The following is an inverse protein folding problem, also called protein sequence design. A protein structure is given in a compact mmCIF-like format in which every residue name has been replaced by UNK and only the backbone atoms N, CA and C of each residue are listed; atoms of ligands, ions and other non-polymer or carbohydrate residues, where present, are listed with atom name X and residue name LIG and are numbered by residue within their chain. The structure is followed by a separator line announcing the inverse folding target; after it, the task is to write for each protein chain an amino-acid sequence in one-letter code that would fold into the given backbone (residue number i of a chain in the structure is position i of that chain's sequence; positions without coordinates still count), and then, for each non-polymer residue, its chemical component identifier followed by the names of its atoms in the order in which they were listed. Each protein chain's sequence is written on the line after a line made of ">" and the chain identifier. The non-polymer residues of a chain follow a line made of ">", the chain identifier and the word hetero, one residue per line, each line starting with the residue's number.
data_IF_110817482319
#
_entry.id   IF_110817482319
#
_cell.length_a   1.000
_cell.length_b   1.000
_cell.length_c   1.000
_cell.angle_alpha   90.00
_cell.angle_beta   90.00
_cell.angle_gamma   90.00
#
_symmetry.space_group_name_H-M   'P 1'
#
loop_
_entity.id
_entity.type
_entity.pdbx_description
1 polymer ?
#
# COMPACT_ATOMS: atom_id res chain seq x y z
N UNK A 1 -12.76 0.98 -20.84
CA UNK A 1 -12.12 2.07 -19.52
C UNK A 1 -11.00 1.88 -19.69
N UNK A 2 -10.07 2.75 -19.58
CA UNK A 2 -8.77 2.50 -19.09
C UNK A 2 -8.40 2.12 -17.76
N UNK A 3 -7.63 1.00 -17.91
CA UNK A 3 -7.41 0.69 -15.88
C UNK A 3 -6.76 1.90 -15.48
N UNK A 4 -6.74 2.11 -14.19
CA UNK A 4 -6.24 2.57 -12.95
C UNK A 4 -5.42 1.98 -12.55
N UNK A 5 -4.00 2.92 -12.62
CA UNK A 5 -3.01 2.30 -12.18
C UNK A 5 -2.47 3.88 -11.39
N UNK A 6 -1.76 2.62 -10.02
CA UNK A 6 -1.65 3.85 -8.58
C UNK A 6 0.20 3.78 -8.28
N UNK A 7 0.42 4.62 -8.90
CA UNK A 7 2.30 4.59 -8.03
C UNK A 7 2.45 5.22 -6.76
N UNK A 8 2.55 4.56 -6.14
CA UNK A 8 3.41 5.07 -4.89
C UNK A 8 5.14 4.61 -4.73
N UNK A 9 6.06 6.14 -5.44
CA UNK A 9 7.59 6.65 -5.48
C UNK A 9 7.97 6.52 -3.95
N UNK A 10 9.12 6.16 -3.46
CA UNK A 10 10.26 7.02 -2.75
C UNK A 10 11.95 7.27 -3.48
N UNK A 11 11.68 8.44 -3.24
CA UNK A 11 13.37 8.79 -3.93
C UNK A 11 13.90 8.92 -3.18
N UNK A 12 15.20 8.02 -3.07
CA UNK A 12 16.58 8.79 -1.81
C UNK A 12 17.77 9.46 -2.58
N UNK A 13 17.39 10.48 -1.44
CA UNK A 13 18.69 11.44 -2.07
C UNK A 13 20.54 10.49 -1.84
N UNK A 14 21.44 11.20 -2.43
CA UNK A 14 22.60 10.90 -2.15
C UNK A 14 22.87 11.19 -0.64
N UNK A 15 23.85 10.55 0.08
CA UNK A 15 24.20 10.58 1.37
C UNK A 15 24.73 11.50 2.05
N UNK A 16 24.70 12.80 1.46
CA UNK A 16 25.38 14.17 1.16
C UNK A 16 24.84 15.41 0.41
N UNK A 17 23.47 14.61 0.07
CA UNK A 17 22.46 15.72 -0.80
C UNK A 17 21.10 15.69 0.56
N UNK A 18 20.20 16.38 0.42
CA UNK A 18 18.91 16.69 1.05
C UNK A 18 17.87 17.19 -0.25
N UNK A 19 16.45 16.22 -0.29
CA UNK A 19 16.03 16.78 -1.27
C UNK A 19 14.82 17.88 -0.24
N UNK A 20 14.71 18.72 -0.68
CA UNK A 20 14.01 19.92 -0.59
C UNK A 20 12.53 20.07 -1.13
N UNK A 21 11.83 20.87 -0.61
CA UNK A 21 10.20 21.03 -1.40
C UNK A 21 10.55 21.35 -2.86
N UNK A 22 10.93 22.18 -3.15
CA UNK A 22 11.26 22.81 -4.65
C UNK A 22 12.08 21.44 -5.64
N UNK A 23 13.27 20.65 -5.36
CA UNK A 23 13.49 19.83 -5.78
C UNK A 23 12.57 18.56 -5.52
N UNK A 24 11.74 18.10 -4.50
CA UNK A 24 10.58 17.16 -4.08
C UNK A 24 9.54 17.29 -5.33
N UNK A 25 8.90 18.96 -5.52
CA UNK A 25 7.96 18.94 -6.65
C UNK A 25 8.92 19.08 -8.10
N UNK A 26 9.97 18.99 -8.18
CA UNK A 26 10.63 18.45 -9.51
C UNK A 26 10.75 17.69 -9.73
N UNK A 27 11.22 16.57 -8.93
CA UNK A 27 10.86 14.83 -9.49
C UNK A 27 9.67 14.71 -9.60
N UNK A 28 8.41 14.96 -8.89
CA UNK A 28 6.94 15.12 -8.85
C UNK A 28 6.22 15.46 -10.64
N UNK A 29 7.00 16.44 -10.94
CA UNK A 29 6.84 16.85 -12.24
C UNK A 29 7.48 15.89 -13.26
N UNK A 30 8.49 15.51 -13.07
CA UNK A 30 9.33 14.77 -14.15
C UNK A 30 8.59 13.40 -14.07
N UNK A 31 7.93 12.74 -12.98
CA UNK A 31 7.28 11.75 -13.17
C UNK A 31 6.11 11.47 -13.50
N UNK A 32 4.76 13.15 -13.37
CA UNK A 32 3.86 12.86 -13.85
C UNK A 32 4.32 13.23 -15.67
N UNK A 33 5.42 13.65 -15.73
CA UNK A 33 5.51 14.15 -17.70
C UNK A 33 4.36 14.94 -17.74
N UNK A 34 3.56 15.41 -19.53
CA UNK A 34 3.22 16.15 -19.67
C UNK A 34 1.70 16.00 -19.72
N UNK A 35 1.47 14.76 -19.04
CA UNK A 35 -0.07 14.44 -18.67
C UNK A 35 -0.63 14.33 -17.57
N UNK A 36 -0.08 14.64 -16.61
CA UNK A 36 -0.31 14.44 -15.06
C UNK A 36 -0.75 13.28 -14.87
N UNK A 37 -1.49 13.65 -13.50
CA UNK A 37 -2.05 11.90 -12.92
C UNK A 37 -3.81 11.94 -13.09
N UNK A 38 -3.43 10.35 -13.62
CA UNK A 38 -4.90 9.36 -13.94
C UNK A 38 -5.85 8.78 -12.68
N UNK A 39 -6.75 10.03 -12.53
CA UNK A 39 -7.82 9.27 -11.57
C UNK A 39 -7.17 9.28 -10.13
N UNK A 40 -5.63 9.52 -9.44
CA UNK A 40 -5.30 9.92 -8.28
C UNK A 40 -4.57 11.03 -8.05
N UNK A 41 -4.82 11.01 -7.05
CA UNK A 41 -4.56 12.77 -6.49
C UNK A 41 -3.48 12.63 -6.27
N UNK A 42 -2.43 14.02 -6.59
CA UNK A 42 -0.69 13.86 -6.18
C UNK A 42 -0.59 14.57 -5.10
N UNK A 43 0.54 13.52 -4.72
CA UNK A 43 0.85 13.89 -3.31
C UNK A 43 2.23 13.44 -3.09
N UNK A 44 2.91 14.54 -2.24
CA UNK A 44 4.21 14.33 -2.10
C UNK A 44 4.24 14.70 -0.15
N UNK A 45 5.42 13.80 0.16
CA UNK A 45 5.58 13.73 1.32
C UNK A 45 7.32 14.08 1.79
N UNK A 46 7.54 14.65 1.90
CA UNK A 46 9.21 14.89 2.47
C UNK A 46 9.48 14.30 3.95
N UNK A 47 10.80 13.63 3.65
CA UNK A 47 11.55 13.12 4.97
C UNK A 47 12.23 14.05 5.77
N UNK A 48 12.05 13.95 7.07
CA UNK A 48 12.40 15.45 8.13
C UNK A 48 13.66 16.22 7.94
N UNK A 49 14.82 15.32 7.61
CA UNK A 49 16.22 15.65 6.97
C UNK A 49 16.28 15.30 5.47
N UNK A 50 14.97 15.43 4.76
CA UNK A 50 15.07 15.52 3.21
C UNK A 50 15.91 14.52 2.66
N UNK A 51 16.09 13.14 3.48
CA UNK A 51 16.98 11.78 3.16
C UNK A 51 15.68 11.21 1.47
N UNK A 52 14.89 11.35 2.14
CA UNK A 52 13.55 11.15 0.80
C UNK A 52 12.57 11.64 0.35
N UNK A 53 12.13 11.90 -0.64
CA UNK A 53 10.75 12.26 -1.15
C UNK A 53 9.62 10.75 -1.58
N UNK A 54 8.70 10.92 -1.19
CA UNK A 54 7.22 9.78 -1.51
C UNK A 54 6.55 10.67 -1.69
N UNK A 55 5.94 10.10 -3.05
CA UNK A 55 5.46 10.83 -4.09
C UNK A 55 4.54 9.48 -4.64
N UNK A 56 2.85 10.01 -4.72
CA UNK A 56 1.93 9.32 -5.31
C UNK A 56 1.40 9.92 -6.23
N UNK A 57 1.01 9.16 -7.42
CA UNK A 57 0.03 9.67 -8.33
C UNK A 57 -0.62 8.95 -9.35
N UNK A 58 -0.91 8.77 -10.22
CA UNK A 58 -1.71 7.77 -11.01
C UNK A 58 -1.15 7.50 -12.61
N UNK A 59 -0.36 6.34 -12.58
CA UNK A 59 0.74 6.11 -13.41
C UNK A 59 -0.04 6.21 -14.97
N UNK A 60 -1.24 5.75 -15.06
CA UNK A 60 -1.56 6.00 -16.22
C UNK A 60 -1.28 5.36 -18.07
N UNK A 61 0.30 5.23 -18.29
CA UNK A 61 0.75 5.00 -18.82
C UNK A 61 1.69 5.81 -19.51
N UNK A 62 2.50 6.75 -18.23
CA UNK A 62 3.98 7.09 -18.07
C UNK A 62 5.00 6.68 -18.53
N UNK A 63 5.48 6.94 -19.88
CA UNK A 63 6.73 6.55 -19.72
C UNK A 63 8.07 7.09 -18.97
N UNK A 64 7.67 8.59 -18.45
CA UNK A 64 8.57 9.05 -17.66
C UNK A 64 9.01 8.77 -16.68
N UNK A 65 8.19 8.03 -15.38
CA UNK A 65 9.32 7.15 -14.72
C UNK A 65 10.81 6.18 -15.45
N UNK A 66 10.61 5.58 -16.46
CA UNK A 66 11.28 4.93 -17.00
C UNK A 66 12.30 6.07 -17.08
N UNK A 67 11.94 7.20 -18.01
CA UNK A 67 13.49 8.42 -18.18
C UNK A 67 13.95 8.67 -17.36
N UNK A 68 13.24 9.00 -16.13
CA UNK A 68 13.75 9.56 -14.68
C UNK A 68 14.43 8.74 -14.00
N UNK A 69 14.21 7.07 -13.62
CA UNK A 69 15.29 6.18 -13.55
C UNK A 69 16.55 6.06 -13.93
N UNK A 70 16.56 6.15 -15.66
CA UNK A 70 17.60 5.83 -16.43
C UNK A 70 18.72 6.93 -16.30
N UNK A 71 17.73 8.34 -15.96
CA UNK A 71 18.44 9.51 -16.43
C UNK A 71 19.08 9.65 -14.61
N UNK A 72 18.43 9.55 -14.07
CA UNK A 72 18.73 10.52 -12.69
C UNK A 72 19.07 9.47 -11.54
N UNK A 73 18.34 8.11 -11.28
CA UNK A 73 19.15 7.33 -10.49
C UNK A 73 20.93 6.97 -10.52
N UNK A 74 21.34 7.05 -9.37
CA UNK A 74 23.02 6.80 -9.56
C UNK A 74 23.45 7.88 -9.84
N UNK A 75 23.03 8.82 -10.90
CA UNK A 75 23.63 10.25 -11.07
C UNK A 75 23.49 11.57 -10.28
N UNK A 76 22.20 12.11 -9.74
CA UNK A 76 21.51 12.57 -9.14
C UNK A 76 20.75 11.91 -7.69
N UNK A 77 20.21 10.73 -7.93
CA UNK A 77 19.53 10.20 -6.75
C UNK A 77 20.21 8.93 -6.48
N UNK A 78 20.24 8.45 -4.97
CA UNK A 78 20.80 7.10 -4.64
C UNK A 78 20.27 6.08 -5.24
N UNK A 79 18.96 5.98 -5.26
CA UNK A 79 18.19 5.20 -5.91
C UNK A 79 16.48 5.60 -5.46
N UNK A 80 15.59 4.87 -6.46
CA UNK A 80 14.17 4.90 -6.02
C UNK A 80 13.50 3.57 -5.68
N UNK A 81 12.10 3.43 -5.36
CA UNK A 81 11.60 2.48 -4.60
C UNK A 81 10.27 2.39 -5.25
N UNK A 82 9.53 1.72 -6.06
CA UNK A 82 8.11 1.86 -6.36
C UNK A 82 7.02 0.77 -6.09
N UNK A 83 6.09 1.14 -5.54
CA UNK A 83 5.25 0.38 -5.50
C UNK A 83 3.96 0.14 -6.69
N UNK A 84 3.31 -0.48 -7.20
CA UNK A 84 2.33 -0.57 -8.45
C UNK A 84 0.70 -1.23 -8.00
N UNK A 85 0.09 -0.27 -8.33
CA UNK A 85 -0.71 -0.91 -8.04
C UNK A 85 -1.90 -1.11 -9.17
N UNK A 86 -2.32 -1.67 -10.21
CA UNK A 86 -3.39 -2.27 -11.13
C UNK A 86 -4.46 -2.20 -11.00
N UNK A 87 -6.00 -1.82 -11.20
CA UNK A 87 -7.07 -1.59 -11.12
C UNK A 87 -7.43 -3.39 -11.77
N UNK A 88 -7.29 -2.89 -12.75
CA UNK A 88 -7.09 -4.48 -13.84
C UNK A 88 -6.61 -5.59 -13.79
N UNK A 89 -5.92 -5.43 -12.61
CA UNK A 89 -4.48 -6.32 -12.71
C UNK A 89 -5.04 -7.59 -11.46
N UNK A 90 -4.16 -7.90 -10.30
CA UNK A 90 -3.98 -9.12 -9.92
C UNK A 90 -4.59 -8.97 -8.11
N UNK A 91 -5.15 -7.27 -7.52
CA UNK A 91 -5.80 -6.82 -6.71
C UNK A 91 -4.04 -7.06 -5.93
N UNK A 92 -3.33 -6.76 -5.90
CA UNK A 92 -2.14 -6.45 -5.39
C UNK A 92 -0.88 -5.28 -5.40
N UNK A 93 -0.40 -5.01 -4.53
CA UNK A 93 0.80 -4.24 -5.13
C UNK A 93 1.78 -4.78 -5.72
N UNK A 94 2.67 -4.23 -6.63
CA UNK A 94 4.29 -4.91 -7.04
C UNK A 94 4.97 -3.53 -6.20
N UNK A 95 6.04 -4.46 -6.00
CA UNK A 95 7.39 -3.59 -5.71
C UNK A 95 8.07 -3.66 -6.33
N UNK A 96 9.10 -2.97 -6.83
CA UNK A 96 10.47 -2.92 -7.27
C UNK A 96 11.39 -1.77 -6.80
N UNK A 97 12.29 -1.46 -7.64
CA UNK A 97 13.97 -0.51 -7.51
C UNK A 97 14.76 -0.72 -8.53
N UNK A 98 14.81 1.05 -8.83
CA UNK A 98 16.05 1.06 -9.94
C UNK A 98 14.98 1.22 -11.42
N UNK A 99 14.83 0.01 -11.55
CA UNK A 99 13.93 0.38 -13.15
C UNK A 99 12.61 -0.88 -12.64
N UNK A 100 11.39 0.28 -13.57
CA UNK A 100 10.44 -0.33 -13.58
C UNK A 100 10.22 -0.61 -14.40
N UNK A 101 10.89 -1.16 -15.57
CA UNK A 101 10.44 -1.92 -16.67
C UNK A 101 11.07 -4.01 -16.59
N UNK A 102 12.42 -3.35 -15.93
CA UNK A 102 13.68 -4.90 -16.15
C UNK A 102 14.24 -5.29 -14.69
N UNK A 103 13.85 -4.22 -14.38
CA UNK A 103 14.11 -4.90 -12.65
C UNK A 103 13.41 -6.01 -11.58
N UNK A 104 13.92 -6.34 -10.50
CA UNK A 104 13.01 -7.55 -10.17
C UNK A 104 11.95 -6.54 -9.43
N UNK A 105 10.89 -7.25 -9.73
CA UNK A 105 9.64 -7.37 -9.30
C UNK A 105 8.94 -8.55 -8.24
N UNK A 106 8.29 -8.24 -7.68
CA UNK A 106 7.36 -9.18 -6.73
C UNK A 106 5.95 -8.52 -6.18
N UNK A 107 5.19 -9.25 -5.64
CA UNK A 107 4.24 -8.49 -4.55
C UNK A 107 4.74 -7.84 -3.49
N UNK A 108 4.43 -6.97 -2.90
CA UNK A 108 4.32 -6.01 -1.76
C UNK A 108 4.24 -6.79 -1.16
N UNK A 109 4.56 -6.55 -0.09
CA UNK A 109 3.81 -7.61 1.64
C UNK A 109 3.65 -5.94 2.76
N UNK A 110 2.55 -6.07 3.42
CA UNK A 110 2.56 -5.06 4.90
C UNK A 110 2.47 -5.22 6.07
N UNK A 111 2.82 -5.08 7.01
CA UNK A 111 3.15 -5.16 7.97
C UNK A 111 1.99 -4.93 9.05
N UNK A 112 1.82 -5.32 10.09
CA UNK A 112 0.79 -4.78 10.94
C UNK A 112 0.81 -5.80 12.57
N UNK A 113 0.48 -4.58 13.44
CA UNK A 113 1.13 -5.42 15.15
C UNK A 113 0.08 -5.73 15.84
N UNK A 114 -1.16 -5.09 15.42
CA UNK A 114 -2.63 -5.32 16.11
C UNK A 114 -3.33 -5.67 15.48
N UNK A 115 -4.51 -6.77 15.38
CA UNK A 115 -5.72 -6.91 15.48
C UNK A 115 -6.77 -6.33 15.89
N UNK A 116 -7.67 -5.67 15.60
CA UNK A 116 -8.56 -5.37 16.39
C UNK A 116 -10.05 -5.30 16.28
N UNK A 117 -11.11 -6.20 16.36
CA UNK A 117 -12.38 -6.78 15.84
C UNK A 117 -13.67 -5.95 16.68
N UNK A 118 -14.55 -5.58 16.02
CA UNK A 118 -16.27 -5.63 16.44
C UNK A 118 -17.05 -6.49 16.09
N UNK A 119 -17.56 -6.98 16.85
CA UNK A 119 -18.83 -7.97 16.87
C UNK A 119 -19.54 -7.45 17.28
N UNK A 120 -20.81 -7.94 16.75
CA UNK A 120 -22.33 -7.95 16.87
C UNK A 120 -22.77 -8.96 17.88
N UNK A 121 -22.05 -9.31 18.86
CA UNK A 121 -22.32 -10.85 19.90
C UNK A 121 -20.90 -10.95 20.54
N UNK A 122 -20.64 -12.20 21.08
CA UNK A 122 -19.58 -12.97 21.19
C UNK A 122 -18.88 -13.47 19.85
N UNK A 123 -17.83 -12.65 19.90
CA UNK A 123 -16.03 -13.50 18.96
C UNK A 123 -15.21 -12.35 19.22
N UNK A 124 -13.56 -12.64 19.52
CA UNK A 124 -13.13 -13.64 18.42
C UNK A 124 -12.36 -14.81 19.42
N UNK A 125 -12.31 -16.15 19.23
CA UNK A 125 -10.78 -16.34 18.85
C UNK A 125 -10.53 -17.39 17.14
N UNK A 126 -9.21 -17.16 16.80
CA UNK A 126 -9.07 -17.82 15.52
C UNK A 126 -8.20 -18.97 15.97
N UNK A 127 -7.12 -19.03 17.10
CA UNK A 127 -6.48 -20.28 17.23
C UNK A 127 -7.08 -20.05 18.96
N UNK A 128 -6.91 -21.35 19.90
CA UNK A 128 -7.76 -21.03 21.60
C UNK A 128 -6.51 -20.78 22.25
N UNK A 129 -5.29 -20.09 21.69
CA UNK A 129 -3.89 -19.85 23.18
C UNK A 129 -4.02 -18.59 22.81
N UNK A 130 -4.42 -17.70 22.09
CA UNK A 130 -3.79 -15.88 21.76
C UNK A 130 -4.19 -15.59 22.68
N UNK A 131 -3.71 -14.80 23.02
CA UNK A 131 -4.40 -13.78 24.46
C UNK A 131 -5.29 -12.69 23.94
N UNK A 132 -6.46 -12.72 22.93
CA UNK A 132 -7.03 -11.63 22.49
C UNK A 132 -7.65 -10.86 23.95
N UNK A 133 -7.47 -9.59 23.99
CA UNK A 133 -8.11 -8.40 24.96
C UNK A 133 -9.40 -8.22 24.62
N UNK A 134 -10.34 -7.95 25.56
CA UNK A 134 -11.44 -7.07 25.78
C UNK A 134 -11.53 -5.73 25.80
N UNK A 135 -11.54 -4.73 24.91
CA UNK A 135 -11.65 -4.04 24.84
C UNK A 135 -12.97 -2.86 25.99
N UNK A 136 -12.70 -1.54 26.30
CA UNK A 136 -14.03 -1.02 27.44
C UNK A 136 -15.02 -0.59 26.02
N UNK A 137 -14.71 -0.73 25.13
CA UNK A 137 -15.24 -0.59 24.14
C UNK A 137 -16.31 -1.47 22.84
N UNK A 138 -15.95 -2.54 23.55
CA UNK A 138 -16.57 -4.25 23.20
C UNK A 138 -16.01 -4.31 22.66
N UNK A 139 -14.70 -4.04 21.62
CA UNK A 139 -13.73 -4.54 20.66
C UNK A 139 -13.21 -5.87 21.34
N UNK A 140 -12.54 -6.03 20.74
CA UNK A 140 -11.41 -7.32 20.76
C UNK A 140 -10.12 -6.82 20.15
N UNK A 141 -8.72 -6.97 20.92
CA UNK A 141 -7.86 -6.58 20.42
C UNK A 141 -6.68 -7.76 20.69
N UNK A 142 -6.00 -7.82 19.78
CA UNK A 142 -5.04 -8.70 19.41
C UNK A 142 -3.51 -8.32 19.16
N UNK A 143 -2.80 -8.71 20.27
CA UNK A 143 -1.29 -8.06 19.98
C UNK A 143 -0.87 -9.30 19.24
N UNK A 144 -0.50 -8.67 18.06
CA UNK A 144 0.56 -9.78 17.01
C UNK A 144 0.70 -9.45 15.80
N UNK A 145 2.12 -10.03 15.71
CA UNK A 145 3.02 -9.56 14.69
C UNK A 145 2.37 -10.06 13.36
N UNK A 146 2.39 -9.71 11.98
CA UNK A 146 1.44 -10.12 10.89
C UNK A 146 1.92 -9.67 10.05
N UNK A 147 1.49 -9.60 8.96
CA UNK A 147 1.74 -9.34 7.31
C UNK A 147 0.39 -9.36 6.37
N UNK A 148 0.28 -9.30 5.63
CA UNK A 148 -0.62 -9.06 4.43
C UNK A 148 -0.01 -8.99 3.15
N UNK A 149 -0.44 -9.55 1.91
CA UNK A 149 -0.66 -8.84 0.43
C UNK A 149 -1.93 -8.42 -0.24
N UNK A 150 -2.10 -6.92 -0.41
CA UNK A 150 -3.57 -6.46 -0.96
C UNK A 150 -3.05 -5.34 -1.93
N UNK A 151 -4.04 -4.53 -2.90
CA UNK A 151 -3.97 -3.81 -3.47
C UNK A 151 -4.12 -2.72 -3.50
N UNK A 152 -3.36 -1.58 -3.11
CA UNK A 152 -3.52 -0.22 -2.48
C UNK A 152 -4.05 1.27 -3.20
N UNK A 153 -5.32 0.75 -3.87
CA UNK A 153 -6.18 1.20 -4.73
C UNK A 153 -6.73 3.22 -3.99
N UNK A 154 -5.79 4.04 -4.75
CA UNK A 154 -5.85 5.56 -4.23
C UNK A 154 -6.72 6.27 -5.69
N UNK A 155 -7.60 5.53 -6.45
CA UNK A 155 -8.38 6.17 -7.53
C UNK A 155 -9.30 6.95 -6.46
N UNK A 156 -9.51 8.40 -6.91
CA UNK A 156 -10.44 9.48 -6.49
C UNK A 156 -10.84 10.15 -7.71
N UNK A 157 -12.07 10.88 -7.19
CA UNK A 157 -12.77 11.60 -8.72
C UNK A 157 -11.69 12.90 -8.88
N UNK A 158 -10.34 13.10 -9.11
CA UNK A 158 -10.11 14.06 -9.35
C UNK A 158 -10.04 14.03 -10.95
N UNK A 159 -10.25 13.23 -11.61
CA UNK A 159 -10.12 13.25 -12.66
C UNK A 159 -8.84 12.79 -13.64
N UNK A 160 -9.10 12.56 -15.41
CA UNK A 160 -7.26 12.25 -15.89
C UNK A 160 -5.85 12.91 -16.10
N UNK A 161 -6.51 14.12 -15.50
CA UNK A 161 -5.29 14.82 -15.70
C UNK A 161 -4.61 15.77 -14.14
N UNK A 162 -4.56 14.96 -13.58
CA UNK A 162 -4.53 15.93 -12.21
C UNK A 162 -3.01 15.99 -11.83
N UNK A 163 -2.39 17.59 -11.16
CA UNK A 163 -1.33 17.98 -11.22
C UNK A 163 -1.18 18.21 -9.41
N UNK A 164 0.10 18.48 -9.14
CA UNK A 164 0.39 19.39 -8.12
C UNK A 164 -0.56 20.38 -7.44
N UNK A 165 -1.21 20.89 -8.64
CA UNK A 165 -2.66 22.46 -8.50
C UNK A 165 -3.21 21.98 -8.39
N UNK A 166 -4.12 20.37 -8.45
CA UNK A 166 -4.88 19.49 -7.96
C UNK A 166 -5.49 20.01 -6.73
N UNK A 167 -6.28 20.27 -5.91
CA UNK A 167 -6.73 19.56 -5.16
C UNK A 167 -7.37 18.51 -4.52
N UNK A 168 -7.13 17.29 -3.90
CA UNK A 168 -7.92 15.90 -3.48
C UNK A 168 -8.86 16.50 -2.80
N UNK A 169 -9.77 15.58 -3.72
CA UNK A 169 -11.68 15.46 -2.97
C UNK A 169 -11.46 15.49 -1.32
N UNK A 170 -12.01 16.18 -0.58
CA UNK A 170 -12.16 16.16 0.79
C UNK A 170 -12.44 14.56 1.03
N UNK A 171 -11.48 13.74 1.96
CA UNK A 171 -11.77 12.66 2.34
C UNK A 171 -13.66 12.67 2.95
N UNK A 172 -14.13 11.30 2.47
CA UNK A 172 -15.13 10.93 3.16
C UNK A 172 -15.49 10.32 4.11
N UNK A 173 -16.87 11.08 5.13
CA UNK A 173 -16.47 10.43 7.21
C UNK A 173 -16.26 9.26 6.48
N UNK A 174 -16.30 8.05 5.69
CA UNK A 174 -16.00 6.83 5.56
C UNK A 174 -14.09 6.38 5.77
N UNK A 175 -13.39 7.60 5.06
CA UNK A 175 -11.99 7.04 4.72
C UNK A 175 -11.46 7.20 5.86
N UNK A 176 -9.99 6.24 5.70
CA UNK A 176 -8.97 6.00 6.29
C UNK A 176 -7.91 7.59 5.98
N UNK A 177 -7.96 8.23 6.89
CA UNK A 177 -6.77 9.23 7.51
C UNK A 177 -5.76 8.73 6.88
N UNK A 178 -5.07 8.91 5.90
CA UNK A 178 -3.32 8.39 5.52
C UNK A 178 -2.75 9.74 4.94
N UNK A 179 -1.55 9.70 4.74
CA UNK A 179 -0.46 11.14 4.16
C UNK A 179 -1.43 11.04 2.55
N UNK A 180 -2.09 10.17 2.42
CA UNK A 180 -2.12 9.87 1.02
C UNK A 180 -3.44 9.65 0.24
N UNK A 181 -4.36 10.10 0.97
CA UNK A 181 -5.88 9.42 0.95
C UNK A 181 -6.57 10.40 0.22
N UNK A 182 -8.03 10.23 -0.42
CA UNK A 182 -8.79 9.28 -0.12
C UNK A 182 -8.72 7.84 -1.26
N UNK A 183 -8.61 7.08 -0.66
CA UNK A 183 -9.02 5.71 -1.33
C UNK A 183 -10.40 5.13 -0.77
N UNK A 184 -10.81 5.19 -2.55
CA UNK A 184 -12.32 5.03 -2.68
C UNK A 184 -13.11 3.77 -2.37
N UNK A 185 -11.66 2.43 -2.90
CA UNK A 185 -12.34 1.10 -2.51
C UNK A 185 -10.98 0.55 -2.31
N UNK A 186 -10.46 -0.50 -1.66
CA UNK A 186 -9.60 -1.23 -1.56
C UNK A 186 -9.94 -3.19 -1.87
N UNK A 187 -8.75 -3.57 -1.92
CA UNK A 187 -8.86 -5.16 -2.12
C UNK A 187 -8.56 -5.67 -1.67
N UNK A 188 -9.69 -7.28 -1.46
CA UNK A 188 -9.84 -8.24 -0.23
C UNK A 188 -8.29 -8.69 -0.25
N UNK A 189 -7.91 -9.05 0.79
CA UNK A 189 -6.37 -9.63 1.64
C UNK A 189 -6.09 -10.88 0.46
N UNK A 190 -5.34 -11.02 -0.36
CA UNK A 190 -4.84 -11.84 -1.22
C UNK A 190 -3.89 -13.15 -0.78
N UNK A 191 -3.43 -12.57 1.00
CA UNK A 191 -2.33 -13.65 1.63
C UNK A 191 -2.36 -12.86 3.30
N UNK A 192 -2.93 -13.37 3.94
CA UNK A 192 -2.06 -13.11 5.28
C UNK A 192 -1.69 -14.30 6.41
N UNK A 193 -0.43 -13.46 7.21
CA UNK A 193 0.21 -14.12 8.54
C UNK A 193 0.36 -13.56 9.38
N UNK A 194 -0.08 -14.36 10.29
CA UNK A 194 -0.14 -16.01 10.31
C UNK A 194 -1.36 -16.26 9.89
N UNK A 195 -0.85 -17.82 9.10
CA UNK A 195 -2.43 -17.98 7.95
C UNK A 195 -3.51 -18.25 8.86
N UNK A 196 -3.86 -18.44 10.36
CA UNK A 196 -4.55 -18.41 11.07
C UNK A 196 -5.45 -17.47 10.96
N UNK A 197 -4.89 -16.42 10.85
CA UNK A 197 -5.91 -15.46 10.42
C UNK A 197 -6.97 -14.72 9.87
N UNK A 198 -6.53 -15.90 8.25
CA UNK A 198 -7.23 -15.49 7.28
C UNK A 198 -8.94 -16.07 7.54
N UNK A 199 -9.71 -16.47 8.12
CA UNK A 199 -10.95 -17.01 8.43
C UNK A 199 -11.37 -15.27 8.86
N UNK A 200 -10.64 -14.39 9.82
CA UNK A 200 -11.11 -13.38 10.48
C UNK A 200 -11.30 -12.42 8.71
N UNK A 201 -10.52 -12.60 7.80
CA UNK A 201 -10.42 -11.63 6.88
C UNK A 201 -11.48 -12.18 5.80
N UNK A 202 -11.46 -13.16 5.23
CA UNK A 202 -12.44 -14.00 4.28
C UNK A 202 -14.02 -14.12 4.87
N UNK A 203 -14.32 -15.01 5.92
CA UNK A 203 -15.56 -14.80 6.26
C UNK A 203 -15.64 -14.29 7.81
N UNK A 204 -17.26 -13.46 7.30
CA UNK A 204 -17.24 -12.07 8.53
C UNK A 204 -18.78 -12.04 8.92
N UNK A 205 -19.14 -13.62 9.91
CA UNK A 205 -19.98 -13.94 10.68
C UNK A 205 -20.36 -13.53 11.74
N UNK A 206 -20.84 -12.55 12.00
CA UNK A 206 -21.16 -11.50 13.43
C UNK A 206 -20.00 -10.63 13.44
N UNK A 207 -19.04 -10.36 12.89
CA UNK A 207 -18.15 -9.61 12.87
C UNK A 207 -18.79 -8.17 11.80
N UNK A 208 -18.21 -6.88 12.21
CA UNK A 208 -19.25 -5.45 11.77
C UNK A 208 -17.71 -4.98 11.61
N UNK A 209 -16.62 -5.07 12.14
CA UNK A 209 -15.45 -4.12 11.59
C UNK A 209 -14.32 -4.80 11.87
N UNK A 210 -13.33 -5.38 11.16
CA UNK A 210 -11.83 -5.61 11.30
C UNK A 210 -11.06 -4.26 10.82
N UNK A 211 -9.82 -4.17 12.04
CA UNK A 211 -8.96 -3.26 11.50
C UNK A 211 -7.34 -4.12 12.05
N UNK A 212 -6.65 -3.81 11.10
CA UNK A 212 -5.02 -4.19 11.00
C UNK A 212 -4.51 -2.20 11.47
N UNK A 213 -3.87 -2.90 12.64
CA UNK A 213 -2.59 -1.51 12.95
C UNK A 213 -1.47 -1.95 12.69
N UNK A 214 -0.76 -0.79 12.72
CA UNK A 214 1.14 -0.47 12.63
C UNK A 214 1.39 0.36 13.56
N UNK A 215 1.99 0.10 14.41
CA UNK A 215 2.52 1.07 15.44
C UNK A 215 1.51 2.22 16.01
N UNK A 216 0.39 1.55 16.45
CA UNK A 216 -0.99 2.22 16.55
C UNK A 216 -1.58 3.26 15.49
N UNK A 217 -1.43 3.04 14.30
CA UNK A 217 -1.88 3.55 13.28
C UNK A 217 -3.16 2.69 12.20
N UNK A 218 -4.15 2.87 11.82
CA UNK A 218 -4.48 1.89 11.12
C UNK A 218 -4.47 1.90 9.81
N UNK A 219 -3.69 0.36 9.24
CA UNK A 219 -3.05 0.13 8.18
C UNK A 219 -4.32 -0.50 7.28
N UNK A 220 -4.91 -0.81 7.38
CA UNK A 220 -5.85 -1.75 7.16
C UNK A 220 -7.27 -2.07 7.77
N UNK A 221 -8.86 -1.72 6.68
CA UNK A 221 -10.11 -2.01 7.57
C UNK A 221 -10.97 -2.26 6.56
N UNK A 222 -11.69 -3.30 7.01
CA UNK A 222 -12.99 -4.74 6.40
C UNK A 222 -13.89 -4.24 7.26
N UNK A 223 -15.17 -3.45 6.98
CA UNK A 223 -15.92 -3.72 7.47
C UNK A 223 -17.36 -3.72 6.36
N UNK A 224 -18.49 -4.12 6.92
CA UNK A 224 -19.99 -3.81 6.45
C UNK A 224 -20.39 -2.44 6.09
N UNK A 225 -20.55 -1.92 4.56
CA UNK A 225 -20.99 -0.38 4.06
C UNK A 225 -21.88 -0.76 3.48
N UNK A 226 -22.96 0.18 3.38
CA UNK A 226 -23.88 0.47 2.09
C UNK A 226 -22.76 0.34 1.21
N UNK A 227 -22.77 -0.28 -0.12
CA UNK A 227 -22.56 0.33 -1.43
C UNK A 227 -23.85 0.98 -2.09
N UNK A 228 -23.23 2.30 -2.91
CA UNK A 228 -24.49 2.75 -3.78
C UNK A 228 -25.12 1.91 -4.83
N UNK A 229 -24.61 1.03 -5.47
CA UNK A 229 -24.66 0.48 -6.45
C UNK A 229 -25.33 -0.86 -6.62
N UNK A 230 -24.52 -1.96 -5.55
CA UNK A 230 -24.45 -3.04 -5.23
C UNK A 230 -25.57 -3.54 -3.91
N UNK A 231 -25.75 -2.87 -2.77
CA UNK A 231 -26.57 -2.85 -1.61
C UNK A 231 -25.39 -3.04 -0.40
N UNK A 232 -25.70 -3.71 0.27
CA UNK A 232 -24.97 -4.00 1.67
C UNK A 232 -22.91 -5.21 0.75
N UNK A 233 -22.13 -4.27 0.91
CA UNK A 233 -20.76 -4.80 0.96
C UNK A 233 -19.86 -5.13 2.14
N UNK A 234 -18.99 -6.04 2.00
CA UNK A 234 -17.68 -5.69 2.74
C UNK A 234 -16.63 -4.98 2.05
N UNK A 235 -16.42 -3.80 2.41
CA UNK A 235 -15.51 -3.20 2.24
C UNK A 235 -13.97 -3.11 2.34
N UNK A 236 -13.27 -3.04 1.74
CA UNK A 236 -11.57 -2.95 2.14
C UNK A 236 -11.17 -1.88 1.67
N UNK A 237 -10.18 -1.63 3.02
CA UNK A 237 -9.91 -0.09 2.67
C UNK A 237 -8.32 -0.14 3.13
N UNK A 238 -7.12 0.30 2.01
CA UNK A 238 -6.11 0.30 2.44
C UNK A 238 -5.36 1.54 2.95
N UNK A 239 -4.91 1.72 3.75
CA UNK A 239 -4.00 2.52 4.63
C UNK A 239 -2.23 2.28 4.64
N UNK A 240 -2.21 1.55 3.78
CA UNK A 240 -0.50 0.63 3.33
C UNK A 240 0.51 2.48 2.99
N UNK A 241 1.83 2.60 3.40
CA UNK A 241 2.58 3.35 3.38
C UNK A 241 3.86 2.66 3.11
N UNK A 242 5.32 3.48 3.29
CA UNK A 242 6.67 2.92 3.29
C UNK A 242 6.99 2.36 4.10
N UNK A 243 6.39 2.92 5.71
CA UNK A 243 6.64 2.54 7.24
C UNK A 243 5.89 0.91 7.71
N UNK A 244 5.24 0.46 6.75
CA UNK A 244 4.73 -0.89 6.72
C UNK A 244 5.12 -1.90 5.50
N UNK A 245 6.09 -1.47 5.13
CA UNK A 245 6.49 -2.15 3.70
C UNK A 245 7.37 -3.43 4.34
N UNK A 246 7.16 -4.53 4.45
CA UNK A 246 7.91 -6.17 4.66
C UNK A 246 8.53 -7.01 3.46
N UNK A 247 8.83 -6.04 2.25
CA UNK A 247 9.90 -6.14 1.40
C UNK A 247 11.36 -6.78 2.01
N UNK A 248 12.16 -7.39 1.91
CA UNK A 248 13.00 -8.29 2.35
C UNK A 248 14.51 -6.98 1.87
N UNK A 249 14.42 -6.90 0.45
CA UNK A 249 15.48 -6.24 0.17
C UNK A 249 15.25 -4.65 0.33
N UNK A 250 14.19 -3.89 0.36
CA UNK A 250 13.88 -2.44 0.87
C UNK A 250 14.17 -2.59 2.62
N UNK A 251 13.95 -3.51 3.32
CA UNK A 251 13.92 -3.64 4.75
C UNK A 251 15.67 -3.45 4.86
N UNK A 252 16.58 -4.60 3.98
CA UNK A 252 17.82 -4.36 3.87
C UNK A 252 18.29 -3.14 3.42
N UNK A 253 17.74 -2.36 3.08
CA UNK A 253 18.53 -0.91 2.54
C UNK A 253 17.80 0.00 3.38
N UNK A 254 17.24 -0.07 4.02
CA UNK A 254 16.51 0.98 5.04
C UNK A 254 17.20 0.42 5.97
N UNK A 255 17.64 -0.70 6.35
CA UNK A 255 18.57 -1.26 7.80
C UNK A 255 17.00 -1.98 8.51
N UNK A 256 16.03 -1.69 8.46
CA UNK A 256 14.94 -2.44 9.56
C UNK A 256 14.81 -3.76 9.42
N UNK A 257 16.31 -4.57 9.71
CA UNK A 257 16.28 -6.08 9.43
C UNK A 257 15.64 -6.51 10.41
N UNK A 258 14.90 -5.86 11.77
CA UNK A 258 13.83 -6.33 12.80
C UNK A 258 12.63 -6.81 12.22
N UNK A 259 12.23 -5.96 11.26
CA UNK A 259 11.15 -6.27 10.87
C UNK A 259 10.88 -7.71 9.71
N UNK A 260 12.35 -8.23 8.88
CA UNK A 260 12.40 -9.43 7.95
C UNK A 260 11.21 -10.65 8.85
N UNK A 261 10.40 -10.82 7.81
CA UNK A 261 9.85 -12.15 8.17
C UNK A 261 10.16 -13.58 7.57
N UNK A 262 9.85 -14.47 8.30
CA UNK A 262 10.29 -15.57 8.63
C UNK A 262 10.61 -16.12 6.22
N UNK A 263 12.19 -17.12 6.61
CA UNK A 263 12.24 -17.36 5.23
C UNK A 263 10.75 -18.15 4.41
N UNK A 264 10.38 -18.99 5.42
CA UNK A 264 8.88 -19.13 4.82
C UNK A 264 7.73 -18.30 4.00
N UNK A 265 7.52 -17.51 4.54
CA UNK A 265 6.44 -16.47 4.34
C UNK A 265 6.91 -15.68 2.79
N UNK A 266 8.88 -15.93 2.75
CA UNK A 266 9.36 -14.94 1.54
C UNK A 266 9.09 -16.08 0.37
N UNK A 267 9.43 -17.50 0.75
CA UNK A 267 9.28 -18.42 -0.30
C UNK A 267 8.21 -18.82 -0.87
N UNK A 268 6.95 -18.37 -0.12
CA UNK A 268 5.49 -18.46 -0.60
C UNK A 268 5.39 -17.76 -1.32
N UNK A 269 5.68 -16.32 -1.19
CA UNK A 269 5.48 -15.12 -2.02
C UNK A 269 6.28 -15.32 -3.42
N UNK A 270 7.64 -15.61 -3.24
CA UNK A 270 7.80 -16.04 -4.38
C UNK A 270 7.44 -16.91 -5.48
N UNK A 271 6.89 -17.94 -4.78
CA UNK A 271 6.31 -18.77 -5.65
C UNK A 271 5.28 -18.42 -6.16
N UNK A 272 4.39 -18.11 -5.15
CA UNK A 272 3.20 -17.00 -5.93
C UNK A 272 3.32 -16.00 -6.77
N UNK A 273 4.44 -15.20 -6.96
CA UNK A 273 4.97 -14.54 -8.07
C UNK A 273 5.21 -14.94 -9.16
N UNK A 274 6.30 -16.06 -9.12
CA UNK A 274 6.29 -17.23 -10.39
C UNK A 274 5.59 -17.60 -11.18
N UNK A 275 4.60 -18.31 -10.53
CA UNK A 275 3.11 -18.68 -10.91
C UNK A 275 2.50 -17.44 -11.61
N UNK A 276 2.25 -16.60 -11.39
CA UNK A 276 1.57 -15.20 -11.79
C UNK A 276 2.57 -14.77 -13.38
N UNK A 277 4.12 -14.81 -13.07
CA UNK A 277 4.59 -14.65 -14.12
C UNK A 277 4.66 -15.88 -15.28
N UNK A 278 4.46 -17.12 -14.80
CA UNK A 278 4.38 -17.72 -16.29
C UNK A 278 2.92 -18.19 -16.83
N UNK A 279 2.08 -17.32 -16.38
CA UNK A 279 0.31 -17.07 -16.29
C UNK A 279 0.34 -16.21 -17.17
N UNK A 280 0.91 -15.03 -17.17
CA UNK A 280 0.78 -13.41 -18.02
C UNK A 280 1.99 -13.56 -18.93
N UNK A 281 3.12 -13.83 -18.79
CA UNK A 281 3.55 -13.30 -19.81
C UNK A 281 4.60 -14.21 -21.41
N UNK A 282 3.00 -14.88 -21.51
CA UNK A 282 2.79 -15.36 -22.46
C UNK A 282 2.08 -14.40 -23.42
#
# INVERSE_FOLDING_TARGET
>A
MSNIFTDSVRVYALPDRQIDQAEAQWITRQLLGPYGSYHVPVSIRLAPAGQHADIQYGGGKSPDIVDFCEEQVGHRYLTIWGRHYNEGGLQQDEIWSEDVNEGPRRFCRYGFDEVRVIATGERPPVAAEEPWRRGSDGSWRLPVAGSYRTGNDRCADVGPCATLATEPPAPVPSALPTPTTPNESGDALTSIDPPWLAPLADEHPGVTLIEYRWRGRLVHRVREDDDDVWGRAWQHRCADDWDNCLDPDFLRFTRETDLVLSEEVYRRDEHDWQEYVRRYSR
#
